data_IF_220088028807
#
_entry.id   IF_220088028807
#
_cell.length_a   1.000
_cell.length_b   1.000
_cell.length_c   1.000
_cell.angle_alpha   90.00
_cell.angle_beta   90.00
_cell.angle_gamma   90.00
#
_symmetry.space_group_name_H-M   'P 1'
#
loop_
_entity.id
_entity.type
_entity.pdbx_description
1 polymer ?
#
# COMPACT_ATOMS: atom_id res chain seq x y z
N UNK A 1 -7.80 2.35 -14.13
CA UNK A 1 -7.90 2.15 -12.89
C UNK A 1 -6.78 3.68 -12.20
N UNK A 2 -7.08 4.17 -11.54
CA UNK A 2 -5.92 5.07 -10.28
C UNK A 2 -5.48 4.33 -9.34
N UNK A 3 -4.28 3.89 -9.25
CA UNK A 3 -3.92 3.18 -7.89
C UNK A 3 -2.31 4.01 -7.54
N UNK A 4 -3.27 4.81 -6.06
CA UNK A 4 -2.37 5.23 -5.35
C UNK A 4 -1.19 4.56 -4.51
N UNK A 5 -0.20 4.39 -4.52
CA UNK A 5 1.03 3.90 -3.66
C UNK A 5 1.12 4.48 -2.29
N UNK A 6 1.48 3.85 -0.74
CA UNK A 6 1.92 4.53 0.12
C UNK A 6 2.86 3.81 0.85
N UNK A 7 4.16 3.37 0.84
CA UNK A 7 5.44 2.88 1.19
C UNK A 7 6.17 3.93 2.08
N UNK A 8 7.38 3.13 2.84
CA UNK A 8 8.37 4.31 3.86
C UNK A 8 7.61 5.00 5.08
N UNK A 9 6.53 4.02 5.48
CA UNK A 9 6.21 4.77 6.88
C UNK A 9 7.14 3.82 7.66
N UNK A 10 7.85 4.54 8.27
CA UNK A 10 8.75 4.62 9.26
C UNK A 10 9.12 5.61 10.67
N UNK A 11 9.44 4.79 11.91
CA UNK A 11 9.65 5.79 13.22
C UNK A 11 11.18 4.94 13.64
N UNK A 12 12.04 5.99 13.71
CA UNK A 12 13.29 5.54 14.65
C UNK A 12 12.86 5.19 15.81
N UNK A 13 13.75 4.09 15.76
CA UNK A 13 13.53 2.57 17.09
C UNK A 13 13.59 3.53 18.22
N UNK A 14 14.33 4.59 18.46
CA UNK A 14 14.42 5.35 19.89
C UNK A 14 12.98 6.24 20.20
N UNK A 15 11.65 6.26 19.38
CA UNK A 15 10.65 7.16 19.28
C UNK A 15 9.39 5.98 19.09
N UNK A 16 9.44 4.87 18.38
CA UNK A 16 8.51 4.12 18.12
C UNK A 16 7.94 4.29 19.41
N UNK A 17 6.24 3.72 18.76
CA UNK A 17 4.99 3.68 20.39
C UNK A 17 4.70 5.00 20.34
N UNK A 18 5.46 6.08 19.97
CA UNK A 18 4.53 7.72 20.20
C UNK A 18 3.97 8.34 19.06
N UNK A 19 3.23 7.84 18.04
CA UNK A 19 2.23 7.97 17.25
C UNK A 19 2.60 8.45 16.32
N UNK A 20 4.20 8.49 15.83
CA UNK A 20 4.91 8.68 14.96
C UNK A 20 4.31 8.46 13.25
N UNK A 21 4.23 7.43 13.38
CA UNK A 21 4.22 6.30 11.88
C UNK A 21 2.42 6.54 11.74
N UNK A 22 1.67 6.60 12.84
CA UNK A 22 0.25 7.01 12.02
C UNK A 22 -0.40 7.98 12.08
N UNK A 23 0.67 9.35 12.99
CA UNK A 23 -0.02 10.77 11.89
C UNK A 23 0.93 11.13 11.13
N UNK A 24 1.43 10.44 10.39
CA UNK A 24 2.11 10.50 9.46
C UNK A 24 1.44 9.80 7.75
N UNK A 25 1.18 8.45 8.44
CA UNK A 25 0.36 7.79 7.70
C UNK A 25 -1.19 8.25 7.18
N UNK A 26 -1.80 9.02 8.56
CA UNK A 26 -2.81 9.97 8.42
C UNK A 26 -2.96 10.93 7.33
N UNK A 27 -2.06 11.84 7.35
CA UNK A 27 -1.42 12.82 6.55
C UNK A 27 -1.42 12.21 5.10
N UNK A 28 -0.75 11.47 4.86
CA UNK A 28 -0.14 10.61 3.55
C UNK A 28 -1.87 10.33 2.37
N UNK A 29 -2.72 9.28 3.97
CA UNK A 29 -4.04 9.19 3.22
C UNK A 29 -4.64 10.42 3.08
N UNK A 30 -4.61 11.30 3.56
CA UNK A 30 -5.62 12.43 3.30
C UNK A 30 -4.97 12.90 2.35
N UNK A 31 -3.54 13.45 1.77
CA UNK A 31 -3.19 13.73 0.96
C UNK A 31 -3.51 12.74 -0.20
N UNK A 32 -3.19 11.56 -0.57
CA UNK A 32 -3.99 10.70 -1.50
C UNK A 32 -5.40 10.68 -2.02
N UNK A 33 -6.20 10.59 -0.70
CA UNK A 33 -7.45 11.04 -1.15
C UNK A 33 -8.17 12.12 -2.03
N UNK A 34 -7.66 12.83 -1.49
CA UNK A 34 -7.87 14.19 -1.96
C UNK A 34 -7.40 14.32 -3.80
N UNK A 35 -6.81 13.16 -4.29
CA UNK A 35 -6.59 12.87 -5.81
C UNK A 35 -7.90 11.95 -6.30
N UNK A 36 -8.60 11.41 -5.41
CA UNK A 36 -9.76 10.43 -5.30
C UNK A 36 -9.63 8.68 -6.51
N UNK A 37 -8.42 8.83 -5.69
CA UNK A 37 -7.80 7.37 -6.00
C UNK A 37 -8.90 5.61 -6.04
N UNK A 38 -8.83 5.38 -7.22
CA UNK A 38 -9.62 3.87 -7.43
C UNK A 38 -9.67 3.46 -6.46
N UNK A 39 -8.02 2.88 -6.13
CA UNK A 39 -7.19 2.01 -4.74
C UNK A 39 -6.57 2.39 -4.40
N UNK A 40 -5.94 2.36 -3.07
CA UNK A 40 -4.95 2.18 -2.39
C UNK A 40 -3.81 1.34 -2.01
N UNK A 41 -2.81 1.10 -2.85
CA UNK A 41 -1.82 -0.22 -2.26
C UNK A 41 -0.82 0.27 -1.45
N UNK A 42 -0.55 -0.69 -0.28
CA UNK A 42 1.41 -0.89 -0.30
C UNK A 42 1.16 -1.77 0.15
N UNK A 43 2.83 -2.16 0.45
CA UNK A 43 3.31 -3.54 0.12
C UNK A 43 3.96 -3.77 1.67
N UNK A 44 3.52 -4.34 2.62
CA UNK A 44 4.57 -4.74 3.96
C UNK A 44 4.22 -6.16 4.61
N UNK A 45 4.94 -6.34 5.29
CA UNK A 45 5.14 -7.39 6.40
C UNK A 45 3.75 -8.09 6.97
N UNK A 46 3.18 -9.47 7.02
CA UNK A 46 2.24 -9.10 7.38
C UNK A 46 1.98 -9.23 8.98
N UNK A 47 3.21 -8.83 9.82
CA UNK A 47 2.81 -8.84 11.12
C UNK A 47 2.75 -7.06 11.55
N UNK A 48 2.60 -6.39 10.43
CA UNK A 48 1.50 -5.08 10.30
C UNK A 48 0.48 -5.25 9.88
N UNK A 49 -0.24 -6.09 9.68
CA UNK A 49 -1.69 -6.24 9.39
C UNK A 49 -2.84 -5.58 10.04
N UNK A 50 -2.49 -5.70 11.62
CA UNK A 50 -3.36 -5.04 12.25
C UNK A 50 -3.30 -4.00 12.77
N UNK A 51 -2.16 -3.07 11.86
CA UNK A 51 -1.41 -1.72 11.89
C UNK A 51 -2.25 -0.79 10.76
N UNK A 52 -1.97 -1.72 10.19
CA UNK A 52 -3.02 -0.86 8.29
C UNK A 52 -4.62 -1.45 8.12
N UNK A 53 -4.74 -2.36 9.04
CA UNK A 53 -6.48 -2.74 9.14
C UNK A 53 -6.88 -1.56 9.92
N UNK A 54 -6.00 -0.84 10.86
CA UNK A 54 -6.83 0.39 11.26
C UNK A 54 -7.13 1.49 10.25
N UNK A 55 -6.75 1.58 9.04
CA UNK A 55 -6.84 2.34 8.36
C UNK A 55 -7.37 1.89 6.70
N UNK A 56 -7.68 0.82 6.76
CA UNK A 56 -8.96 0.39 6.26
C UNK A 56 -8.45 -0.31 5.09
N UNK A 57 -6.85 -0.75 4.91
CA UNK A 57 -6.52 -1.69 4.44
C UNK A 57 -6.79 -3.21 4.57
N UNK A 58 -6.85 -3.84 3.26
CA UNK A 58 -7.37 -5.06 3.41
C UNK A 58 -6.30 -5.76 2.79
N UNK A 59 -6.40 -7.19 3.02
CA UNK A 59 -5.20 -8.27 2.49
C UNK A 59 -5.74 -8.34 0.86
N UNK A 60 -4.88 -8.44 0.27
CA UNK A 60 -5.07 -8.94 -1.16
C UNK A 60 -4.20 -10.09 -1.65
N UNK A 61 -5.17 -11.34 -2.03
CA UNK A 61 -4.98 -12.40 -1.99
C UNK A 61 -4.88 -12.73 -3.48
N UNK A 62 -3.84 -12.06 -4.52
CA UNK A 62 -3.85 -12.12 -5.61
C UNK A 62 -2.19 -11.58 -5.94
N UNK A 63 -1.89 -11.92 -7.24
CA UNK A 63 -0.66 -11.59 -7.59
C UNK A 63 -0.10 -10.05 -8.04
N UNK A 64 0.83 -9.42 -7.54
CA UNK A 64 1.06 -8.11 -7.62
C UNK A 64 2.97 -8.60 -8.75
N UNK A 65 2.32 -7.52 -9.73
CA UNK A 65 3.32 -7.18 -10.61
C UNK A 65 4.00 -6.09 -11.00
N UNK A 66 5.33 -5.88 -10.56
CA UNK A 66 6.24 -4.85 -10.92
C UNK A 66 7.16 -4.68 -12.13
N UNK A 67 7.82 -3.72 -12.68
CA UNK A 67 8.26 -3.31 -13.59
C UNK A 67 9.91 -3.23 -12.58
N UNK A 68 11.10 -4.29 -13.02
CA UNK A 68 12.76 -3.87 -12.39
C UNK A 68 13.32 -4.10 -13.70
N UNK A 69 14.03 -2.97 -13.48
CA UNK A 69 15.35 -3.40 -14.95
C UNK A 69 14.64 -3.91 -16.62
N UNK A 70 13.69 -3.45 -16.77
CA UNK A 70 12.45 -3.68 -17.98
C UNK A 70 11.84 -4.91 -18.20
N UNK A 71 12.05 -5.61 -16.96
CA UNK A 71 11.43 -7.22 -16.89
C UNK A 71 10.32 -7.04 -15.87
N UNK A 72 9.29 -7.68 -16.36
CA UNK A 72 7.99 -7.97 -15.39
C UNK A 72 8.08 -9.03 -14.63
N UNK A 73 8.20 -8.81 -13.35
CA UNK A 73 8.76 -9.50 -12.27
C UNK A 73 7.73 -9.38 -11.20
N UNK A 74 7.42 -10.82 -10.49
CA UNK A 74 5.95 -10.83 -9.37
C UNK A 74 7.01 -10.21 -8.04
N UNK A 75 6.56 -9.00 -7.26
CA UNK A 75 6.87 -8.92 -6.27
C UNK A 75 6.18 -9.39 -5.15
N UNK A 76 7.21 -10.66 -4.75
CA UNK A 76 6.97 -11.72 -3.22
C UNK A 76 7.29 -11.30 -1.98
N UNK A 77 8.20 -10.05 -2.29
CA UNK A 77 8.81 -9.85 -1.01
C UNK A 77 8.29 -9.43 0.55
N UNK A 78 7.32 -9.49 0.16
CA UNK A 78 5.93 -8.77 1.19
C UNK A 78 4.63 -8.88 0.66
N UNK A 79 3.60 -9.36 1.39
CA UNK A 79 2.26 -9.50 1.25
C UNK A 79 1.83 -7.92 0.25
N UNK A 80 0.78 -7.93 -0.55
CA UNK A 80 0.02 -6.92 -1.14
C UNK A 80 -1.30 -6.08 -0.03
N UNK A 81 -1.37 -5.26 0.37
CA UNK A 81 -2.89 -4.53 1.12
C UNK A 81 -3.01 -3.58 0.32
N UNK A 82 -4.77 -4.31 0.54
CA UNK A 82 -5.57 -2.85 -0.67
C UNK A 82 -6.16 -2.06 0.47
N UNK A 83 -5.99 -0.86 0.09
CA UNK A 83 -7.54 0.17 0.68
C UNK A 83 -8.29 0.46 -0.52
N UNK A 84 -9.78 0.47 0.23
CA UNK A 84 -10.95 0.68 -1.23
C UNK A 84 -10.84 2.21 -1.16
N UNK A 85 -11.11 3.18 -2.47
CA UNK A 85 -11.30 4.29 -2.82
C UNK A 85 -12.65 4.35 -3.39
N UNK A 86 -12.79 4.98 -4.96
CA UNK A 86 -14.17 5.36 -5.37
C UNK A 86 -14.21 3.53 -5.70
N UNK A 87 -13.39 2.56 -5.54
CA UNK A 87 -13.48 1.18 -6.27
C UNK A 87 -13.47 0.02 -4.77
N UNK A 88 -13.99 -0.68 -4.54
CA UNK A 88 -14.39 -1.59 -3.63
C UNK A 88 -13.01 -2.32 -4.18
N UNK A 89 -11.95 -2.89 -2.61
CA UNK A 89 -10.81 -3.50 -2.67
C UNK A 89 -11.24 -4.60 -3.37
N UNK A 90 -10.57 -5.09 -4.25
CA UNK A 90 -10.66 -6.82 -4.56
C UNK A 90 -9.85 -7.98 -3.75
N UNK A 91 -10.90 -9.16 -3.41
CA UNK A 91 -10.01 -9.84 -2.73
C UNK A 91 -8.81 -10.67 -2.96
N UNK A 92 -8.74 -10.49 -4.61
CA UNK A 92 -7.56 -11.25 -5.28
C UNK A 92 -7.28 -11.17 -7.19
N UNK A 93 -6.84 -11.43 -8.09
CA UNK A 93 -6.44 -11.54 -9.32
C UNK A 93 -4.91 -10.74 -9.20
N UNK A 94 -4.76 -10.03 -10.45
CA UNK A 94 -3.54 -9.76 -10.81
C UNK A 94 -3.11 -8.25 -10.91
N UNK A 95 -3.06 -7.35 -9.77
CA UNK A 95 -2.26 -6.47 -9.84
C UNK A 95 -0.73 -5.70 -10.29
N UNK A 96 -0.92 -5.42 -11.44
CA UNK A 96 0.02 -4.57 -12.51
C UNK A 96 0.80 -3.39 -11.86
N UNK A 97 1.31 -3.03 -10.93
CA UNK A 97 2.05 -1.77 -10.65
C UNK A 97 2.46 -1.00 -11.45
N UNK A 98 2.85 -1.85 -12.87
CA UNK A 98 4.31 -1.30 -14.29
C UNK A 98 5.36 -1.12 -13.53
N UNK A 99 5.71 -0.38 -14.11
CA UNK A 99 7.23 0.34 -13.02
C UNK A 99 7.30 1.69 -13.43
N UNK A 100 7.88 2.84 -13.19
CA UNK A 100 8.09 4.47 -12.75
C UNK A 100 7.66 4.79 -14.71
N UNK A 101 6.43 5.60 -14.42
CA UNK A 101 6.08 6.27 -15.49
C UNK A 101 6.53 7.83 -14.79
N UNK A 102 7.48 8.14 -13.78
CA UNK A 102 8.01 9.25 -13.24
C UNK A 102 9.66 9.00 -13.26
#
# INVERSE_FOLDING_TARGET
MRLAGIGGVASHPSVRGRGYGRAALDRAIAAVDAHDPDLTQLICASRMDGYYAQVGFVPFAGTTWVRQDGERVVLDYQPTRIRPGRLPAPAGGELDLCGAPW
#
